data_IF_253778271562
#
_entry.id   IF_253778271562
#
_cell.length_a   1.000
_cell.length_b   1.000
_cell.length_c   1.000
_cell.angle_alpha   90.00
_cell.angle_beta   90.00
_cell.angle_gamma   90.00
#
_symmetry.space_group_name_H-M   'P 1'
#
loop_
_entity.id
_entity.type
_entity.pdbx_description
1 polymer ?
#
# COMPACT_ATOMS: atom_id res chain seq x y z
N UNK A 1 19.07 23.58 -61.80
CA UNK A 1 17.67 22.95 -61.69
C UNK A 1 17.54 22.04 -61.13
N UNK A 2 16.88 21.59 -59.99
CA UNK A 2 15.89 20.63 -59.26
C UNK A 2 15.81 20.56 -57.83
N UNK A 3 14.32 20.46 -57.58
CA UNK A 3 13.34 20.69 -57.01
C UNK A 3 14.18 19.96 -55.48
N UNK A 4 13.97 20.78 -54.22
CA UNK A 4 13.40 20.67 -53.52
C UNK A 4 12.22 20.82 -52.84
N UNK A 5 11.70 19.90 -52.52
CA UNK A 5 9.85 19.88 -52.17
C UNK A 5 9.67 18.51 -51.84
N UNK A 6 9.32 18.41 -50.16
CA UNK A 6 8.70 17.56 -49.43
C UNK A 6 9.56 16.47 -47.93
N UNK A 7 9.82 17.28 -46.73
CA UNK A 7 10.38 16.77 -45.75
C UNK A 7 9.70 17.02 -44.87
N UNK A 8 8.90 18.24 -44.92
CA UNK A 8 8.22 19.25 -43.65
C UNK A 8 7.37 18.56 -43.19
N UNK A 9 6.15 17.84 -43.84
CA UNK A 9 4.21 17.30 -43.11
C UNK A 9 5.04 15.70 -42.40
N UNK A 10 5.72 14.97 -42.58
CA UNK A 10 5.62 13.85 -41.76
C UNK A 10 6.42 13.61 -40.76
N UNK A 11 7.84 14.94 -40.05
CA UNK A 11 7.75 15.43 -38.69
C UNK A 11 6.65 16.37 -37.83
N UNK A 12 5.88 16.18 -38.34
CA UNK A 12 5.02 17.68 -37.79
C UNK A 12 3.72 17.00 -37.14
N UNK A 13 3.40 16.10 -37.72
CA UNK A 13 2.31 15.00 -37.98
C UNK A 13 2.58 13.88 -36.50
N UNK A 14 3.86 13.38 -36.98
CA UNK A 14 4.44 12.72 -35.93
C UNK A 14 4.64 13.23 -34.54
N UNK A 15 5.47 14.65 -34.47
CA UNK A 15 5.26 15.56 -33.48
C UNK A 15 3.87 15.65 -32.18
N UNK A 16 3.34 16.21 -33.22
CA UNK A 16 1.72 16.21 -33.15
C UNK A 16 0.95 15.18 -32.90
N UNK A 17 1.17 14.05 -32.88
CA UNK A 17 0.52 12.66 -32.67
C UNK A 17 1.51 12.17 -31.14
N UNK A 18 2.50 12.55 -30.96
CA UNK A 18 3.31 12.53 -29.58
C UNK A 18 2.76 13.22 -28.52
N UNK A 19 2.70 14.68 -28.93
CA UNK A 19 2.17 15.57 -27.72
C UNK A 19 0.65 15.02 -27.63
N UNK A 20 0.17 14.90 -28.49
CA UNK A 20 -1.37 14.34 -27.87
C UNK A 20 -1.43 13.08 -26.84
N UNK A 21 -0.43 12.32 -27.51
CA UNK A 21 -0.48 11.12 -26.52
C UNK A 21 0.13 10.94 -25.22
N UNK A 22 1.29 12.34 -25.46
CA UNK A 22 1.82 12.61 -23.94
C UNK A 22 0.84 13.36 -23.04
N UNK A 23 0.28 14.24 -23.76
CA UNK A 23 -0.71 14.64 -23.19
C UNK A 23 -1.88 14.04 -22.20
N UNK A 24 -2.59 13.45 -22.89
CA UNK A 24 -3.28 12.24 -22.82
C UNK A 24 -3.16 11.24 -21.34
N UNK A 25 -1.87 10.71 -21.50
CA UNK A 25 -1.39 10.07 -20.67
C UNK A 25 -1.30 10.44 -19.32
N UNK A 26 -0.54 12.15 -19.44
CA UNK A 26 -0.48 13.06 -18.48
C UNK A 26 -1.55 13.40 -17.28
N UNK A 27 -3.04 13.65 -17.78
CA UNK A 27 -4.54 13.52 -17.68
C UNK A 27 -4.60 12.43 -17.26
N UNK A 28 -4.27 11.31 -17.86
CA UNK A 28 -5.05 9.82 -16.89
C UNK A 28 -4.05 9.51 -15.96
N UNK A 29 -3.13 10.16 -15.70
CA UNK A 29 -2.14 9.73 -14.40
C UNK A 29 -2.47 11.12 -13.31
N UNK A 30 -2.81 12.16 -14.05
CA UNK A 30 -3.40 12.98 -12.67
C UNK A 30 -5.18 12.57 -12.11
N UNK A 31 -5.66 12.24 -13.31
CA UNK A 31 -6.60 11.55 -12.52
C UNK A 31 -6.66 10.55 -11.25
N UNK A 32 -5.79 9.40 -12.19
CA UNK A 32 -5.64 8.25 -10.90
C UNK A 32 -4.59 9.02 -9.37
N UNK A 33 -3.72 9.95 -10.07
CA UNK A 33 -3.48 10.43 -8.64
C UNK A 33 -4.26 11.18 -7.53
N UNK A 34 -4.98 11.61 -8.21
CA UNK A 34 -6.17 12.57 -7.51
C UNK A 34 -7.24 11.52 -7.16
N UNK A 35 -7.41 10.41 -7.20
CA UNK A 35 -8.17 9.60 -7.03
C UNK A 35 -7.63 8.19 -5.88
N UNK A 36 -6.28 8.21 -5.83
CA UNK A 36 -5.08 8.10 -5.15
C UNK A 36 -4.78 8.52 -3.47
N UNK A 37 -5.34 9.94 -4.02
CA UNK A 37 -5.45 10.89 -2.86
C UNK A 37 -6.49 10.95 -2.10
N UNK A 38 -7.66 10.95 -2.75
CA UNK A 38 -9.25 10.39 -2.50
C UNK A 38 -9.03 9.14 -1.30
N UNK A 39 -8.23 7.73 -2.12
CA UNK A 39 -8.36 7.04 -1.33
C UNK A 39 -7.45 6.73 0.23
N UNK A 40 -6.38 7.30 -0.09
CA UNK A 40 -5.51 7.55 1.33
C UNK A 40 -6.12 8.26 2.18
N UNK A 41 -6.66 9.23 2.01
CA UNK A 41 -7.59 10.41 2.75
C UNK A 41 -8.82 9.61 3.10
N UNK A 42 -8.98 8.77 2.89
CA UNK A 42 -10.31 7.62 3.18
C UNK A 42 -9.51 6.51 4.67
N UNK A 43 -8.33 6.05 3.95
CA UNK A 43 -7.70 4.96 4.55
C UNK A 43 -6.51 5.18 5.72
N UNK A 44 -7.01 6.28 7.09
CA UNK A 44 -5.72 6.49 7.80
C UNK A 44 -5.51 5.35 8.64
N UNK A 45 -6.10 4.16 8.80
CA UNK A 45 -5.44 2.73 8.94
C UNK A 45 -5.58 1.78 8.14
N UNK A 46 -4.78 0.64 8.55
CA UNK A 46 -4.92 -0.63 7.69
C UNK A 46 -6.73 -1.25 7.70
N UNK A 47 -7.34 -0.64 8.83
CA UNK A 47 -9.15 -1.54 8.96
C UNK A 47 -9.51 -0.46 8.20
N UNK A 48 -9.54 1.07 8.28
CA UNK A 48 -10.16 1.87 6.95
C UNK A 48 -9.93 1.74 5.49
N UNK A 49 -8.92 1.36 4.90
CA UNK A 49 -7.89 0.77 4.13
C UNK A 49 -9.29 -0.49 3.50
N UNK A 50 -8.92 -0.96 4.37
CA UNK A 50 -9.24 -2.89 4.34
C UNK A 50 -11.00 -2.34 3.54
N UNK A 51 -11.45 -1.62 4.56
CA UNK A 51 -13.35 -1.49 3.85
C UNK A 51 -13.28 -0.46 3.12
N UNK A 52 -12.62 1.06 2.19
CA UNK A 52 -12.67 1.67 1.58
C UNK A 52 -12.47 1.09 0.30
N UNK A 53 -11.20 -0.22 0.17
CA UNK A 53 -11.37 -1.16 -0.77
C UNK A 53 -12.32 -1.92 -1.19
N UNK A 54 -13.42 -2.73 -0.10
CA UNK A 54 -14.04 -3.75 -0.13
C UNK A 54 -15.52 -2.82 -0.50
N UNK A 55 -15.68 -1.37 -0.33
CA UNK A 55 -16.68 -0.61 -0.71
C UNK A 55 -16.73 -0.18 -2.26
N UNK A 56 -15.24 0.37 -2.84
CA UNK A 56 -14.77 0.20 -4.07
C UNK A 56 -15.01 -0.56 -5.04
N UNK A 57 -14.99 -2.21 -4.20
CA UNK A 57 -15.27 -2.91 -4.72
C UNK A 57 -16.55 -3.63 -5.55
N UNK A 58 -17.07 -3.40 -4.04
CA UNK A 58 -18.85 -3.86 -4.04
C UNK A 58 -19.82 -2.97 -5.04
N UNK A 59 -19.26 -1.59 -5.08
CA UNK A 59 -19.45 -0.50 -6.27
C UNK A 59 -19.41 -1.04 -7.82
N UNK A 60 -18.13 -2.13 -7.75
CA UNK A 60 -17.80 -2.48 -8.97
C UNK A 60 -18.21 -3.59 -9.01
N UNK A 61 -19.43 -4.13 -8.78
CA UNK A 61 -19.89 -5.41 -8.84
C UNK A 61 -19.47 -6.43 -7.90
N UNK A 62 -18.30 -6.70 -7.07
CA UNK A 62 -17.97 -7.73 -6.86
C UNK A 62 -18.70 -7.91 -5.44
N UNK A 63 -19.03 -9.11 -4.87
CA UNK A 63 -19.74 -9.82 -3.84
C UNK A 63 -18.67 -9.90 -2.42
N UNK A 64 -18.92 -9.12 -1.50
CA UNK A 64 -18.45 -9.39 -0.32
C UNK A 64 -18.50 -10.99 0.67
N UNK A 65 -18.19 -11.68 0.70
CA UNK A 65 -17.95 -13.40 1.21
C UNK A 65 -17.71 -13.12 2.62
N UNK A 66 -18.89 -14.11 3.77
CA UNK A 66 -18.42 -14.21 5.00
C UNK A 66 -16.97 -15.29 4.81
N UNK A 67 -15.94 -15.59 6.07
CA UNK A 67 -15.70 -16.26 6.09
C UNK A 67 -15.68 -17.48 6.76
N UNK A 68 -16.96 -17.15 7.95
CA UNK A 68 -17.72 -18.70 8.38
C UNK A 68 -18.61 -19.39 7.40
N UNK A 69 -18.96 -18.83 6.14
CA UNK A 69 -20.31 -19.36 5.18
C UNK A 69 -19.25 -19.90 4.38
N UNK A 70 -20.23 -20.86 3.34
CA UNK A 70 -19.90 -21.88 2.29
C UNK A 70 -20.01 -20.59 0.94
N UNK A 71 -18.68 -20.09 0.08
CA UNK A 71 -18.50 -19.41 -0.77
C UNK A 71 -19.20 -19.62 -1.89
N UNK A 72 -19.64 -19.23 -3.28
CA UNK A 72 -20.16 -19.59 -4.60
C UNK A 72 -18.82 -20.47 -5.62
N UNK A 73 -18.80 -21.47 -6.26
CA UNK A 73 -17.89 -21.94 -7.27
C UNK A 73 -18.21 -21.50 -8.32
N UNK A 74 -19.13 -20.21 -8.39
CA UNK A 74 -19.36 -19.88 -9.86
C UNK A 74 -18.21 -18.76 -10.51
N UNK A 75 -18.20 -18.57 -11.70
CA UNK A 75 -17.55 -17.39 -12.43
C UNK A 75 -18.40 -15.90 -11.74
N UNK A 76 -17.27 -15.27 -11.22
CA UNK A 76 -17.83 -13.94 -10.60
C UNK A 76 -17.23 -13.32 -10.06
N UNK A 77 -17.22 -12.64 -9.32
CA UNK A 77 -16.34 -11.01 -8.95
C UNK A 77 -16.43 -11.13 -7.13
N UNK A 78 -15.74 -11.40 -6.28
CA UNK A 78 -15.40 -11.96 -5.25
C UNK A 78 -14.79 -10.89 -3.89
N UNK A 79 -14.86 -10.46 -3.06
CA UNK A 79 -13.85 -10.42 -2.06
C UNK A 79 -14.43 -10.37 -0.36
N UNK A 80 -13.45 -10.69 -0.07
CA UNK A 80 -12.73 -11.01 1.82
C UNK A 80 -12.54 -10.31 2.37
N UNK A 81 -12.74 -9.72 3.40
CA UNK A 81 -12.17 -9.17 4.67
C UNK A 81 -11.82 -9.32 5.91
N UNK A 82 -10.44 -9.61 5.97
CA UNK A 82 -9.86 -10.47 7.41
C UNK A 82 -9.03 -8.91 8.10
N UNK A 83 -10.10 -8.56 9.16
CA UNK A 83 -9.00 -7.39 9.77
C UNK A 83 -8.82 -6.23 9.37
N UNK A 84 -7.63 -5.82 9.21
CA UNK A 84 -7.06 -4.76 8.54
C UNK A 84 -6.66 -4.88 6.74
N UNK A 85 -6.73 -6.30 6.48
CA UNK A 85 -6.28 -6.85 4.99
C UNK A 85 -7.93 -7.44 4.40
N UNK A 86 -7.79 -7.58 2.84
CA UNK A 86 -8.97 -8.46 2.34
C UNK A 86 -8.26 -8.79 0.84
N UNK A 87 -8.81 -9.86 0.89
CA UNK A 87 -8.76 -10.31 -0.79
C UNK A 87 -9.74 -10.13 -1.35
N UNK A 88 -9.31 -9.92 -3.05
CA UNK A 88 -10.07 -9.79 -3.82
C UNK A 88 -10.12 -10.58 -5.05
N UNK A 89 -11.05 -11.48 -5.95
CA UNK A 89 -10.37 -12.40 -7.17
C UNK A 89 -11.71 -12.24 -7.84
N UNK A 90 -11.60 -12.67 -9.11
CA UNK A 90 -12.44 -12.63 -10.54
C UNK A 90 -12.16 -14.20 -10.62
N UNK A 91 -13.28 -15.03 -10.67
CA UNK A 91 -13.25 -16.47 -11.45
C UNK A 91 -14.03 -16.01 -12.66
N UNK A 92 -12.58 -16.43 -13.92
CA UNK A 92 -13.40 -16.25 -15.04
C UNK A 92 -14.70 -17.36 -15.66
N UNK A 93 -15.11 -17.03 -16.90
CA UNK A 93 -15.86 -18.30 -17.13
C UNK A 93 -15.03 -19.59 -17.69
N UNK A 94 -15.12 -20.45 -17.55
CA UNK A 94 -14.21 -21.57 -17.71
C UNK A 94 -13.02 -22.04 -16.97
N UNK A 95 -13.01 -21.44 -15.95
CA UNK A 95 -12.09 -21.37 -14.76
C UNK A 95 -12.32 -23.04 -14.09
N UNK A 96 -11.42 -24.00 -14.48
CA UNK A 96 -11.58 -25.29 -13.99
C UNK A 96 -10.45 -26.23 -12.45
N UNK A 97 -10.46 -26.86 -12.20
CA UNK A 97 -9.62 -27.07 -10.98
C UNK A 97 -7.99 -26.67 -10.73
N UNK A 98 -7.63 -26.97 -11.70
CA UNK A 98 -5.88 -26.94 -12.33
C UNK A 98 -6.01 -25.11 -12.65
N UNK A 99 -6.44 -24.16 -13.01
CA UNK A 99 -6.22 -23.15 -12.98
C UNK A 99 -5.35 -22.05 -12.24
N UNK A 100 -4.91 -21.42 -12.94
CA UNK A 100 -3.55 -20.95 -11.99
C UNK A 100 -4.15 -19.65 -11.44
N UNK A 101 -3.92 -18.99 -11.32
CA UNK A 101 -3.95 -18.02 -10.23
C UNK A 101 -2.81 -16.50 -10.23
N UNK A 102 -3.32 -15.66 -10.98
CA UNK A 102 -2.71 -14.60 -11.19
C UNK A 102 -2.65 -13.04 -10.46
N UNK A 103 -1.86 -13.54 -8.99
CA UNK A 103 -1.84 -12.96 -7.97
C UNK A 103 -0.98 -11.60 -7.47
N UNK A 104 -1.46 -10.30 -7.03
CA UNK A 104 -0.94 -9.18 -6.90
C UNK A 104 -1.32 -9.50 -5.58
N UNK A 105 0.26 -9.31 -4.65
CA UNK A 105 0.56 -9.10 -3.48
C UNK A 105 0.83 -7.60 -2.81
N UNK A 106 -0.04 -7.10 -1.96
CA UNK A 106 0.22 -5.70 -1.46
C UNK A 106 0.14 -5.21 -0.27
N UNK A 107 0.22 -4.59 1.04
CA UNK A 107 0.12 -4.46 2.48
C UNK A 107 -0.84 -2.81 2.59
N UNK A 108 -1.33 -3.05 3.29
CA UNK A 108 -2.41 -1.77 4.06
C UNK A 108 -2.09 -1.07 5.47
N UNK A 109 -1.07 -1.72 5.70
CA UNK A 109 -0.49 -1.02 6.69
C UNK A 109 0.41 -0.20 6.71
N UNK A 110 1.30 0.65 7.56
CA UNK A 110 1.96 1.88 7.41
C UNK A 110 2.68 1.74 8.92
N UNK A 111 4.04 2.68 8.78
CA UNK A 111 4.72 2.80 9.74
C UNK A 111 3.75 4.01 10.69
N UNK A 112 3.73 4.09 11.86
CA UNK A 112 2.90 5.07 13.01
C UNK A 112 3.55 4.63 14.25
N UNK A 113 1.79 5.11 15.05
CA UNK A 113 1.98 5.17 16.73
C UNK A 113 0.97 4.69 17.16
N UNK A 114 0.78 3.36 17.52
CA UNK A 114 -0.60 2.85 18.11
C UNK A 114 -0.66 3.22 19.73
N UNK A 115 -1.97 3.56 19.75
CA UNK A 115 -2.77 3.48 21.46
C UNK A 115 -2.16 2.16 22.53
N UNK A 116 -1.55 2.86 23.44
CA UNK A 116 -1.23 1.66 24.24
C UNK A 116 -2.95 1.52 25.09
N UNK A 117 -2.54 0.09 26.07
CA UNK A 117 -3.86 0.03 26.84
C UNK A 117 -4.33 1.15 27.94
N UNK A 118 -3.69 1.61 28.31
CA UNK A 118 -3.78 2.75 28.69
C UNK A 118 -3.73 4.08 28.37
N UNK A 119 -4.02 4.67 27.70
CA UNK A 119 -3.20 5.90 26.45
C UNK A 119 -3.29 7.23 27.40
N UNK A 120 -4.76 7.34 28.26
CA UNK A 120 -4.28 9.04 28.74
C UNK A 120 -3.42 9.06 29.77
N UNK A 121 -2.77 9.95 29.81
CA UNK A 121 -1.74 10.72 30.25
C UNK A 121 -1.58 12.18 30.47
N UNK A 122 -0.53 12.39 30.83
CA UNK A 122 0.14 13.84 30.84
C UNK A 122 0.48 14.24 32.43
N UNK A 123 1.04 15.35 32.74
CA UNK A 123 1.39 16.39 33.38
C UNK A 123 1.87 17.82 33.25
N UNK A 124 1.95 18.63 34.34
CA UNK A 124 2.09 20.07 34.29
C UNK A 124 0.44 20.72 33.51
N UNK A 125 -0.39 20.24 33.41
CA UNK A 125 -2.10 20.46 32.95
C UNK A 125 -1.76 20.09 31.26
N UNK A 126 -1.20 19.75 30.87
CA UNK A 126 -1.07 18.62 29.60
C UNK A 126 -1.83 17.63 29.71
N UNK A 127 -2.48 17.25 28.79
CA UNK A 127 -3.13 15.50 28.55
C UNK A 127 -2.60 15.34 27.11
N UNK A 128 -2.05 13.89 27.59
CA UNK A 128 -0.74 13.48 26.07
C UNK A 128 -1.17 12.00 26.16
N UNK A 129 -1.34 11.32 25.08
CA UNK A 129 -1.38 10.16 24.78
C UNK A 129 -0.36 9.40 24.57
N UNK A 130 -0.35 7.85 25.65
CA UNK A 130 0.96 6.81 25.20
C UNK A 130 0.32 6.13 24.24
N UNK A 131 1.50 6.21 23.31
CA UNK A 131 1.67 5.49 22.45
C UNK A 131 2.73 4.28 22.12
N UNK A 132 2.62 3.22 21.39
CA UNK A 132 3.80 2.46 21.19
C UNK A 132 4.32 3.23 19.55
N UNK A 133 5.52 2.62 19.44
CA UNK A 133 6.01 2.99 17.95
C UNK A 133 5.56 1.58 17.00
N UNK A 134 4.58 2.17 15.79
CA UNK A 134 4.84 0.94 15.31
C UNK A 134 5.33 1.04 13.95
N UNK A 135 5.89 -0.53 13.76
CA UNK A 135 6.98 -0.34 12.37
C UNK A 135 8.05 0.19 12.38
N UNK A 136 8.54 0.92 11.50
CA UNK A 136 9.80 2.36 11.40
C UNK A 136 9.84 3.18 10.91
N UNK A 137 9.34 3.98 11.67
CA UNK A 137 8.64 5.42 11.57
C UNK A 137 9.82 6.62 11.27
N UNK A 138 10.50 7.32 10.30
CA UNK A 138 11.21 8.56 10.52
C UNK A 138 10.39 9.51 11.62
N UNK A 139 10.54 9.16 13.05
CA UNK A 139 9.99 9.40 14.46
C UNK A 139 10.12 11.40 13.67
N UNK A 140 11.13 12.35 13.46
CA UNK A 140 11.61 13.51 12.99
C UNK A 140 10.57 14.00 12.08
N UNK A 141 9.85 13.35 11.21
CA UNK A 141 8.92 13.37 10.68
C UNK A 141 7.51 13.76 10.91
N UNK A 142 7.16 13.14 12.23
CA UNK A 142 5.95 13.04 12.86
C UNK A 142 6.08 14.19 13.54
N UNK A 143 6.98 15.22 14.12
CA UNK A 143 7.04 16.57 14.73
C UNK A 143 6.47 17.75 14.34
N UNK A 144 5.31 17.91 14.83
CA UNK A 144 4.43 19.64 14.37
C UNK A 144 4.11 19.21 13.47
N UNK A 145 3.76 18.02 13.48
CA UNK A 145 2.00 17.66 12.54
C UNK A 145 0.80 18.02 13.19
N UNK A 146 -0.40 18.08 12.88
CA UNK A 146 -1.45 17.57 13.29
C UNK A 146 -1.94 16.81 12.87
N UNK A 147 -2.34 15.82 13.94
CA UNK A 147 -2.45 13.84 13.50
C UNK A 147 -3.89 13.78 13.86
N UNK A 148 -4.08 13.19 13.28
CA UNK A 148 -5.45 12.50 14.23
C UNK A 148 -5.27 10.70 14.70
N UNK A 149 -6.18 9.97 15.45
CA UNK A 149 -6.24 8.73 15.49
C UNK A 149 -7.34 8.44 14.72
N UNK A 150 -6.87 7.25 14.42
CA UNK A 150 -8.04 6.42 13.55
C UNK A 150 -7.61 4.50 14.18
N UNK A 151 -8.80 4.17 13.65
CA UNK A 151 -8.84 2.64 13.52
C UNK A 151 -10.40 1.97 13.96
N UNK A 152 -10.09 0.64 14.98
CA UNK A 152 -10.88 0.46 15.35
C UNK A 152 -11.55 -0.01 16.98
N UNK A 153 -12.88 0.26 17.19
CA UNK A 153 -12.95 -0.12 18.52
C UNK A 153 -14.06 -1.18 18.63
N UNK A 154 -14.10 -2.20 19.21
CA UNK A 154 -14.49 -2.86 19.63
C UNK A 154 -15.76 -3.42 20.81
N UNK A 155 -16.62 -3.61 21.07
CA UNK A 155 -17.70 -3.99 22.57
C UNK A 155 -17.23 -5.24 23.38
N UNK A 156 -17.91 -5.31 24.20
CA UNK A 156 -18.06 -6.49 24.65
C UNK A 156 -18.48 -7.58 24.23
N UNK A 157 -19.78 -6.88 23.15
CA UNK A 157 -20.47 -8.49 22.95
C UNK A 157 -20.48 -8.22 21.30
N UNK A 158 -19.42 -7.84 21.07
CA UNK A 158 -18.44 -8.00 19.24
C UNK A 158 -18.59 -7.73 18.44
N UNK A 159 -19.44 -5.92 18.72
CA UNK A 159 -19.87 -5.13 17.56
C UNK A 159 -18.37 -4.60 17.53
N UNK A 160 -17.99 -4.65 16.01
CA UNK A 160 -17.08 -3.83 15.08
C UNK A 160 -17.12 -2.34 14.91
N UNK A 161 -16.59 -1.18 15.21
CA UNK A 161 -17.02 0.21 14.65
C UNK A 161 -15.35 1.22 14.53
N UNK A 162 -15.25 1.07 13.05
CA UNK A 162 -14.44 1.94 12.89
C UNK A 162 -14.42 3.56 13.40
N UNK A 163 -13.36 4.03 13.56
CA UNK A 163 -12.98 5.58 13.87
C UNK A 163 -12.17 6.57 13.68
N UNK A 164 -12.36 7.70 13.71
CA UNK A 164 -11.38 8.83 13.13
C UNK A 164 -11.92 9.87 13.74
N UNK A 165 -10.31 11.03 14.24
CA UNK A 165 -10.84 11.99 15.29
C UNK A 165 -10.96 13.48 14.25
N UNK A 166 -10.37 13.16 13.13
CA UNK A 166 -10.02 14.29 12.56
C UNK A 166 -8.95 14.82 13.48
N UNK A 167 -8.20 16.21 12.87
CA UNK A 167 -6.92 17.23 14.23
C UNK A 167 -7.05 16.65 15.14
N UNK A 168 -6.41 15.95 15.90
CA UNK A 168 -6.38 15.98 17.11
C UNK A 168 -5.23 15.52 18.59
N UNK A 169 -4.25 15.91 17.97
CA UNK A 169 -2.87 15.45 18.23
C UNK A 169 -1.60 15.95 17.56
N UNK A 170 -0.85 16.55 18.76
CA UNK A 170 0.28 16.90 18.09
C UNK A 170 1.41 16.61 18.67
N UNK A 171 3.10 15.72 18.31
CA UNK A 171 4.31 15.66 19.00
C UNK A 171 5.17 16.88 18.86
N UNK A 172 5.13 18.08 19.52
CA UNK A 172 5.28 19.08 19.78
C UNK A 172 6.98 18.76 20.05
N UNK A 173 8.07 19.84 18.81
CA UNK A 173 9.19 19.71 19.35
C UNK A 173 10.06 20.92 20.13
N UNK A 174 11.07 20.61 20.71
CA UNK A 174 11.48 21.29 21.63
C UNK A 174 12.14 22.90 21.15
N UNK A 175 11.38 23.47 21.63
CA UNK A 175 12.30 24.91 21.23
C UNK A 175 14.03 25.24 21.43
N UNK A 176 14.21 25.45 20.04
CA UNK A 176 15.80 25.67 19.89
C UNK A 176 16.94 26.53 20.84
N UNK A 177 15.96 27.46 21.76
CA UNK A 177 16.35 27.96 22.81
C UNK A 177 16.48 26.89 24.34
N UNK A 178 16.32 25.23 23.97
CA UNK A 178 16.36 24.82 25.41
C UNK A 178 16.80 23.81 24.91
N UNK A 179 17.49 23.25 23.26
CA UNK A 179 17.98 22.42 22.77
C UNK A 179 18.82 23.34 21.63
N UNK A 180 20.06 23.97 21.98
CA UNK A 180 20.66 24.91 20.81
C UNK A 180 21.63 23.75 19.67
N UNK A 181 21.79 22.30 20.27
CA UNK A 181 22.85 21.29 19.10
C UNK A 181 21.57 20.49 18.58
N UNK A 182 20.61 21.03 18.75
CA UNK A 182 19.80 20.12 17.78
C UNK A 182 19.82 19.57 16.23
N UNK A 183 20.23 20.99 15.44
CA UNK A 183 20.52 20.71 14.30
C UNK A 183 21.50 19.92 13.85
N UNK A 184 22.68 19.61 14.94
CA UNK A 184 23.90 18.41 14.75
C UNK A 184 23.62 17.38 15.11
N UNK A 185 22.69 17.35 15.42
CA UNK A 185 21.71 15.54 15.66
C UNK A 185 20.40 15.88 16.54
N UNK A 186 19.45 15.57 16.20
CA UNK A 186 17.98 15.54 16.98
C UNK A 186 18.11 13.74 17.12
N UNK A 187 17.95 13.66 18.82
CA UNK A 187 17.76 12.50 19.66
C UNK A 187 16.19 12.57 20.15
N UNK A 188 15.60 11.23 19.63
CA UNK A 188 14.02 11.28 20.21
C UNK A 188 15.05 9.81 21.00
N UNK A 189 14.13 9.84 22.16
CA UNK A 189 13.69 8.65 22.99
C UNK A 189 12.14 8.38 22.50
N UNK A 190 11.83 7.23 22.05
CA UNK A 190 10.84 6.69 21.58
C UNK A 190 9.29 6.30 23.27
N UNK A 191 10.42 6.22 24.63
CA UNK A 191 9.44 6.43 25.51
C UNK A 191 9.18 7.53 26.37
N UNK A 192 10.01 8.81 26.50
CA UNK A 192 9.81 9.91 27.09
C UNK A 192 9.59 11.11 25.94
N UNK A 193 9.63 11.08 24.68
CA UNK A 193 10.26 12.26 24.28
C UNK A 193 8.43 11.98 23.05
N UNK A 194 8.38 10.32 22.87
CA UNK A 194 7.00 10.43 21.82
C UNK A 194 5.57 10.78 22.30
N UNK A 195 5.14 11.17 22.90
CA UNK A 195 4.11 11.41 23.76
C UNK A 195 3.19 12.33 23.75
N UNK A 196 2.33 12.10 21.98
CA UNK A 196 1.41 13.69 21.49
C UNK A 196 0.66 14.32 22.53
N UNK A 197 0.52 15.37 22.60
CA UNK A 197 -0.53 16.23 23.35
C UNK A 197 -1.85 16.16 22.36
N UNK A 198 -2.66 16.07 23.34
CA UNK A 198 -4.11 16.04 22.73
C UNK A 198 -5.38 17.15 23.63
N UNK A 199 -4.78 18.10 24.26
CA UNK A 199 -5.30 19.00 25.38
C UNK A 199 -4.45 19.55 26.31
N UNK A 200 -5.43 19.98 27.19
CA UNK A 200 -5.43 20.73 28.80
C UNK A 200 -6.10 20.64 29.48
N UNK A 201 -5.99 20.33 30.90
CA UNK A 201 -6.39 19.52 31.78
C UNK A 201 -5.34 18.37 32.73
N UNK A 202 -6.64 17.63 33.51
CA UNK A 202 -6.25 16.77 34.52
C UNK A 202 -6.53 15.80 34.02
N UNK A 203 -4.94 14.83 33.87
CA UNK A 203 -5.04 13.97 33.15
C UNK A 203 -6.02 12.42 34.23
N UNK A 204 -6.33 12.19 34.81
CA UNK A 204 -7.49 11.81 36.10
C UNK A 204 -8.30 12.31 35.83
N UNK A 205 -8.69 12.95 35.21
CA UNK A 205 -10.06 13.48 35.00
C UNK A 205 -10.40 13.37 33.82
N UNK A 206 -9.54 12.88 32.73
CA UNK A 206 -9.42 12.80 30.86
C UNK A 206 -9.53 11.50 31.09
N UNK A 207 -10.53 11.38 29.52
CA UNK A 207 -10.93 9.96 29.08
C UNK A 207 -10.58 9.78 27.56
N UNK A 208 -9.36 9.69 27.09
CA UNK A 208 -9.22 9.54 25.64
C UNK A 208 -9.83 8.41 24.65
N UNK A 209 -9.99 7.25 25.62
CA UNK A 209 -11.19 5.87 25.03
C UNK A 209 -12.26 6.28 25.26
N UNK A 210 -12.75 7.11 25.98
CA UNK A 210 -14.35 7.67 26.15
C UNK A 210 -14.48 8.51 25.14
N UNK A 211 -13.32 9.89 24.40
CA UNK A 211 -13.38 10.72 23.56
C UNK A 211 -14.14 9.74 22.36
N UNK A 212 -12.98 8.57 21.72
CA UNK A 212 -13.26 7.97 20.86
C UNK A 212 -14.47 7.08 20.98
N UNK A 213 -14.72 6.58 21.80
CA UNK A 213 -16.34 5.94 22.01
C UNK A 213 -17.18 6.86 20.94
N UNK A 214 -17.29 7.78 21.81
CA UNK A 214 -17.93 8.93 21.90
C UNK A 214 -18.32 9.45 20.51
N UNK A 215 -17.04 9.42 19.52
CA UNK A 215 -16.97 9.59 18.04
C UNK A 215 -17.11 8.58 17.45
N UNK A 216 -16.88 7.38 17.55
CA UNK A 216 -17.26 6.11 16.83
C UNK A 216 -19.02 5.72 17.19
N UNK A 217 -20.21 6.37 18.08
CA UNK A 217 -21.68 6.01 18.66
C UNK A 217 -21.43 5.09 19.51
N UNK A 218 -20.81 4.91 20.46
CA UNK A 218 -20.29 3.64 20.93
C UNK A 218 -20.48 4.37 22.27
N UNK A 219 -21.15 3.37 23.86
CA UNK A 219 -21.21 4.24 24.78
C UNK A 219 -19.21 3.26 25.30
N UNK A 220 -18.92 4.44 26.13
CA UNK A 220 -17.55 4.02 26.71
C UNK A 220 -17.41 2.41 27.46
N UNK A 221 -18.40 2.57 28.56
CA UNK A 221 -18.66 1.52 29.44
C UNK A 221 -18.64 -0.15 28.65
N UNK A 222 -19.23 -0.03 27.35
CA UNK A 222 -19.28 -1.05 26.33
C UNK A 222 -18.03 -1.63 25.96
N UNK A 223 -16.89 -0.79 25.67
CA UNK A 223 -15.77 -0.66 25.33
C UNK A 223 -14.97 -2.39 24.97
N UNK A 224 -14.70 -3.54 24.61
CA UNK A 224 -13.88 -4.14 24.60
C UNK A 224 -12.47 -4.81 24.79
N UNK A 225 -12.03 -3.69 23.68
CA UNK A 225 -10.87 -3.48 22.69
C UNK A 225 -11.00 -2.68 21.93
N UNK A 226 -9.55 -2.38 21.28
CA UNK A 226 -9.35 -1.37 20.62
C UNK A 226 -7.95 -1.17 19.74
N UNK A 227 -7.60 -1.47 18.34
CA UNK A 227 -6.85 -0.93 17.54
C UNK A 227 -6.64 0.48 16.88
N UNK A 228 -6.42 1.41 17.41
CA UNK A 228 -6.22 2.74 16.76
C UNK A 228 -4.24 3.09 16.52
N UNK A 229 -4.67 3.94 15.69
CA UNK A 229 -3.01 4.41 15.33
C UNK A 229 -3.22 5.71 14.71
N UNK A 230 -2.05 6.55 14.91
CA UNK A 230 -2.11 7.60 14.31
C UNK A 230 -1.99 8.05 12.81
N UNK A 231 -2.24 9.32 12.38
CA UNK A 231 -2.32 9.09 11.30
C UNK A 231 -1.94 10.57 11.11
N UNK A 232 -1.31 10.83 9.91
CA UNK A 232 -0.84 12.68 9.47
C UNK A 232 -2.48 13.59 8.87
N UNK A 233 -2.52 14.32 9.20
CA UNK A 233 -3.92 15.08 8.47
C UNK A 233 -3.89 15.67 7.25
N UNK A 234 -2.52 15.98 7.26
CA UNK A 234 -2.52 16.69 5.74
C UNK A 234 -2.89 16.35 4.61
N UNK A 235 -3.27 16.88 4.05
CA UNK A 235 -3.95 16.40 2.52
C UNK A 235 -3.36 15.96 1.28
N UNK A 236 -3.11 15.18 1.13
CA UNK A 236 -2.93 14.32 -0.40
C UNK A 236 -2.38 15.97 -1.51
N UNK A 237 -1.06 15.98 -2.42
CA UNK A 237 -1.15 17.19 -2.95
C UNK A 237 0.26 16.85 -3.85
N UNK A 238 -0.61 17.38 -5.60
CA UNK A 238 0.72 16.76 -6.48
C UNK A 238 1.25 18.75 -6.35
N UNK A 239 2.70 18.73 -6.98
CA UNK A 239 3.39 19.78 -6.41
C UNK A 239 4.72 19.75 -7.70
N UNK A 240 5.46 20.82 -7.57
CA UNK A 240 6.97 20.63 -8.62
C UNK A 240 6.39 21.58 -9.34
N UNK A 241 7.30 22.36 -10.56
CA UNK A 241 7.23 23.18 -11.51
C UNK A 241 6.38 22.74 -12.13
N UNK A 242 5.91 21.31 -12.91
CA UNK A 242 5.06 21.24 -13.55
C UNK A 242 4.02 20.28 -12.79
N UNK A 243 4.28 20.18 -11.96
CA UNK A 243 2.93 19.12 -10.71
C UNK A 243 3.39 17.61 -11.03
N UNK A 244 4.80 17.80 -11.22
CA UNK A 244 5.48 16.54 -11.74
C UNK A 244 5.43 15.18 -10.05
N UNK A 245 5.19 15.86 -9.23
CA UNK A 245 5.23 15.42 -7.30
C UNK A 245 3.97 14.82 -6.76
N UNK A 246 3.85 14.05 -6.31
CA UNK A 246 3.05 13.73 -5.12
C UNK A 246 3.17 13.21 -4.05
N UNK A 247 2.87 14.31 -2.29
CA UNK A 247 3.09 14.19 -1.32
C UNK A 247 2.23 13.69 -0.36
N UNK A 248 2.17 12.76 -0.30
CA UNK A 248 1.14 12.19 1.02
C UNK A 248 1.91 11.13 2.26
N UNK A 249 1.02 11.25 3.56
CA UNK A 249 1.20 9.68 4.04
C UNK A 249 0.92 8.58 3.50
N UNK A 250 1.39 7.49 3.67
CA UNK A 250 0.94 6.27 3.67
C UNK A 250 1.09 5.95 2.28
N UNK A 251 2.14 6.46 1.00
CA UNK A 251 2.18 5.79 0.09
C UNK A 251 2.86 4.18 -0.24
N UNK A 252 3.67 3.87 1.15
CA UNK A 252 4.13 2.87 1.36
C UNK A 252 3.29 2.35 2.58
N UNK A 253 2.02 1.39 2.26
CA UNK A 253 2.05 0.88 0.49
C UNK A 253 0.67 0.87 -0.18
N UNK A 254 -0.20 1.88 0.54
CA UNK A 254 -1.58 2.49 0.11
C UNK A 254 -1.40 2.98 -1.89
N UNK A 255 -0.15 3.09 -2.04
CA UNK A 255 0.32 3.28 -3.54
C UNK A 255 -0.10 1.73 -4.48
N UNK A 256 0.36 0.78 -3.62
CA UNK A 256 0.18 -0.59 -4.71
C UNK A 256 -0.87 -1.12 -4.43
N UNK A 257 -1.63 -1.04 -2.98
CA UNK A 257 -3.37 -1.51 -2.61
C UNK A 257 -4.11 -0.76 -3.50
N UNK A 258 -3.99 0.63 -4.15
CA UNK A 258 -4.73 1.57 -4.86
C UNK A 258 -4.40 1.32 -6.17
N UNK A 259 -3.37 1.38 -6.78
CA UNK A 259 -2.99 0.51 -7.99
C UNK A 259 -3.63 -0.66 -8.63
N UNK A 260 -3.17 -1.51 -7.62
CA UNK A 260 -3.95 -2.78 -7.91
C UNK A 260 -5.63 -2.89 -7.76
N UNK A 261 -6.25 -2.44 -6.91
CA UNK A 261 -7.29 -2.09 -6.84
C UNK A 261 -8.51 -1.69 -8.49
N UNK A 262 -7.67 -0.56 -8.43
CA UNK A 262 -7.81 0.21 -10.05
C UNK A 262 -7.69 -0.93 -10.74
N UNK A 263 -6.80 -1.40 -11.19
CA UNK A 263 -6.26 -2.76 -12.20
C UNK A 263 -7.32 -3.52 -12.41
N UNK A 264 -7.45 -4.31 -11.12
CA UNK A 264 -9.08 -5.35 -10.47
C UNK A 264 -10.18 -5.07 -10.82
N UNK A 265 -10.41 -4.36 -10.98
CA UNK A 265 -11.78 -2.97 -11.07
C UNK A 265 -11.87 -3.28 -12.53
N UNK A 266 -10.95 -2.69 -13.48
CA UNK A 266 -10.94 -2.52 -14.90
C UNK A 266 -10.50 -3.98 -15.68
N UNK A 267 -9.76 -4.67 -14.98
CA UNK A 267 -9.89 -5.68 -15.64
C UNK A 267 -11.58 -6.73 -15.77
N UNK A 268 -11.80 -6.72 -14.36
CA UNK A 268 -13.39 -7.13 -14.18
C UNK A 268 -13.79 -6.50 -15.07
N UNK A 269 -14.34 -5.60 -16.00
CA UNK A 269 -14.88 -5.38 -16.86
C UNK A 269 -14.56 -5.85 -18.42
N UNK A 270 -13.61 -6.78 -18.20
CA UNK A 270 -12.68 -7.41 -19.73
C UNK A 270 -13.07 -8.79 -19.65
N UNK A 271 -13.12 -9.58 -20.53
CA UNK A 271 -12.62 -10.70 -20.52
C UNK A 271 -11.19 -11.70 -19.99
N UNK A 272 -10.88 -12.24 -19.00
CA UNK A 272 -9.99 -12.60 -18.45
C UNK A 272 -9.57 -13.89 -19.46
N UNK A 273 -8.29 -14.17 -19.98
CA UNK A 273 -7.78 -15.21 -20.54
C UNK A 273 -7.25 -16.21 -19.46
N UNK A 274 -8.05 -16.82 -19.03
CA UNK A 274 -7.58 -18.59 -18.12
C UNK A 274 -7.41 -18.31 -16.96
N UNK A 275 -6.81 -17.15 -16.53
CA UNK A 275 -6.43 -17.49 -15.01
C UNK A 275 -7.64 -16.30 -13.46
N UNK A 276 -7.22 -16.87 -12.46
CA UNK A 276 -7.92 -16.21 -11.78
C UNK A 276 -7.22 -15.56 -11.30
N UNK A 277 -7.77 -13.75 -11.42
CA UNK A 277 -7.02 -12.67 -11.17
C UNK A 277 -7.22 -12.20 -9.70
N UNK A 278 -5.92 -12.09 -8.68
CA UNK A 278 -6.15 -12.32 -7.38
C UNK A 278 -5.28 -11.01 -7.08
N UNK A 279 -5.81 -10.30 -6.02
CA UNK A 279 -5.31 -9.00 -5.43
C UNK A 279 -5.40 -9.10 -3.78
N UNK A 280 -4.11 -9.45 -3.33
CA UNK A 280 -3.89 -10.06 -1.66
C UNK A 280 -3.74 -8.30 -1.24
N UNK A 281 -4.54 -7.73 -0.14
CA UNK A 281 -3.85 -6.61 0.85
C UNK A 281 -3.64 -7.44 2.13
N UNK A 282 -2.52 -7.09 2.23
CA UNK A 282 -2.22 -7.74 4.01
C UNK A 282 -2.05 -6.83 5.33
N UNK A 283 -2.36 -6.80 6.04
CA UNK A 283 -2.00 -5.89 7.45
C UNK A 283 -0.14 -6.74 7.86
N UNK A 284 -0.22 -5.69 8.99
CA UNK A 284 0.67 -6.16 9.84
C UNK A 284 2.43 -6.30 8.80
N UNK A 285 3.05 -5.78 7.59
CA UNK A 285 3.63 -5.84 6.55
C UNK A 285 4.86 -4.97 7.37
N UNK A 286 4.62 -4.41 8.07
CA UNK A 286 5.51 -2.87 8.52
C UNK A 286 6.43 -3.76 10.21
N UNK A 287 5.61 -4.89 10.77
CA UNK A 287 6.16 -5.10 11.75
C UNK A 287 6.34 -7.27 11.94
N UNK A 288 6.61 -7.45 10.16
CA UNK A 288 6.91 -8.66 9.77
C UNK A 288 6.16 -9.91 9.49
N UNK A 289 4.57 -9.21 8.99
CA UNK A 289 3.82 -10.12 8.28
C UNK A 289 3.26 -11.17 9.30
N UNK A 290 3.94 -11.66 11.18
CA UNK A 290 3.83 -12.47 11.57
C UNK A 290 2.25 -12.80 12.24
N UNK A 291 0.89 -12.73 11.16
CA UNK A 291 -0.34 -11.90 12.10
C UNK A 291 -1.42 -13.11 11.27
N UNK A 292 -2.94 -13.29 11.78
CA UNK A 292 -3.57 -14.14 11.02
C UNK A 292 -3.63 -13.43 9.76
N UNK A 293 -3.56 -12.19 9.88
CA UNK A 293 -4.28 -11.10 8.66
C UNK A 293 -2.68 -10.64 7.43
N UNK A 294 -1.45 -11.37 8.08
CA UNK A 294 -0.44 -10.32 7.45
C UNK A 294 0.22 -11.97 6.59
N UNK A 295 1.07 -11.47 5.60
CA UNK A 295 1.60 -12.47 4.71
C UNK A 295 2.36 -14.07 5.16
N UNK A 296 2.44 -13.58 6.25
CA UNK A 296 3.08 -14.77 6.89
C UNK A 296 2.32 -15.87 7.55
N UNK A 297 0.38 -15.32 7.59
CA UNK A 297 -0.38 -15.76 7.90
C UNK A 297 -1.27 -16.88 7.43
N UNK A 298 -2.15 -17.64 7.50
CA UNK A 298 -2.65 -18.25 6.56
C UNK A 298 -3.75 -17.89 5.43
N UNK A 299 -4.02 -16.73 5.76
CA UNK A 299 -5.16 -15.90 4.88
C UNK A 299 -5.07 -16.01 3.06
N UNK A 300 -4.00 -16.01 2.51
CA UNK A 300 -3.95 -15.88 1.24
C UNK A 300 -4.42 -17.50 1.05
N UNK A 301 -3.60 -18.23 1.86
CA UNK A 301 -3.63 -19.74 1.05
C UNK A 301 -4.92 -20.54 1.60
N UNK A 302 -5.27 -20.25 2.49
CA UNK A 302 -7.04 -19.87 2.95
C UNK A 302 -8.23 -20.23 1.71
N UNK A 303 -7.90 -18.65 1.08
CA UNK A 303 -8.58 -18.34 -0.06
C UNK A 303 -8.51 -18.84 -1.26
N UNK A 304 -7.32 -19.23 -1.59
CA UNK A 304 -6.73 -20.29 -2.86
C UNK A 304 -7.00 -21.37 -2.42
N UNK A 305 -7.20 -22.40 -1.56
CA UNK A 305 -7.59 -22.87 -1.59
C UNK A 305 -8.89 -23.11 -1.33
N UNK A 306 -10.00 -22.91 -0.64
CA UNK A 306 -11.54 -22.78 -0.89
C UNK A 306 -11.63 -22.47 -2.31
N UNK A 307 -10.94 -21.45 -3.09
CA UNK A 307 -11.67 -21.21 -4.69
C UNK A 307 -11.65 -22.67 -5.43
N UNK A 308 -10.05 -23.72 -5.14
CA UNK A 308 -9.67 -24.42 -5.63
C UNK A 308 -10.84 -25.03 -5.11
N UNK A 309 -11.18 -25.79 -3.72
CA UNK A 309 -11.72 -26.54 -3.73
C UNK A 309 -13.36 -26.25 -4.01
N UNK A 310 -14.00 -25.51 -4.29
CA UNK A 310 -15.46 -24.82 -4.93
C UNK A 310 -15.48 -25.13 -6.11
N UNK A 311 -14.19 -24.88 -6.92
CA UNK A 311 -14.72 -25.57 -8.63
C UNK A 311 -14.07 -26.88 -8.72
N UNK A 312 -14.45 -27.56 -7.70
CA UNK A 312 -14.11 -29.06 -7.27
C UNK A 312 -12.97 -29.69 -7.06
N UNK A 313 -11.92 -28.95 -6.93
CA UNK A 313 -10.29 -29.40 -7.11
C UNK A 313 -10.06 -30.37 -5.91
N UNK A 314 -9.05 -31.55 -6.27
CA UNK A 314 -8.73 -31.74 -5.15
C UNK A 314 -6.99 -31.53 -4.95
N UNK A 315 -6.49 -32.15 -3.79
CA UNK A 315 -5.33 -31.72 -3.34
C UNK A 315 -3.90 -31.73 -4.55
N UNK A 316 -4.32 -32.90 -5.23
CA UNK A 316 -3.49 -32.80 -6.56
C UNK A 316 -3.75 -31.33 -7.35
N UNK A 317 -5.08 -30.93 -7.32
CA UNK A 317 -5.36 -30.05 -8.36
C UNK A 317 -4.80 -28.61 -7.87
N UNK A 318 -5.07 -29.04 -6.90
CA UNK A 318 -4.39 -27.36 -5.90
C UNK A 318 -2.76 -27.19 -5.98
N UNK A 319 -2.22 -28.62 -6.23
CA UNK A 319 -0.49 -28.16 -6.54
C UNK A 319 -0.40 -27.91 -7.75
N UNK A 320 -1.50 -27.94 -8.64
CA UNK A 320 -1.14 -28.24 -10.61
C UNK A 320 -1.27 -26.22 -10.36
N UNK A 321 -2.46 -25.87 -9.67
CA UNK A 321 -2.96 -24.69 -9.50
C UNK A 321 -1.75 -23.74 -9.20
N UNK A 322 -0.96 -24.32 -8.08
CA UNK A 322 -0.08 -23.57 -7.87
C UNK A 322 1.16 -23.40 -8.63
N UNK A 323 1.50 -24.18 -9.24
CA UNK A 323 2.38 -24.57 -10.08
C UNK A 323 1.96 -23.41 -11.05
N UNK A 324 0.77 -23.66 -11.67
CA UNK A 324 0.60 -22.73 -12.93
C UNK A 324 0.36 -21.12 -12.73
N UNK A 325 0.77 -20.58 -11.13
CA UNK A 325 0.45 -19.46 -10.60
C UNK A 325 1.34 -18.57 -10.86
N UNK A 326 1.27 -17.03 -10.61
CA UNK A 326 2.23 -16.05 -10.59
C UNK A 326 2.18 -15.12 -9.79
N UNK A 327 3.17 -14.55 -8.84
CA UNK A 327 2.51 -13.27 -7.52
C UNK A 327 3.67 -12.08 -8.20
N UNK A 328 2.85 -11.13 -8.16
CA UNK A 328 3.79 -9.95 -8.18
C UNK A 328 3.27 -9.77 -6.53
N UNK A 329 4.53 -9.57 -5.95
CA UNK A 329 4.32 -8.68 -4.62
C UNK A 329 4.67 -7.09 -4.89
N UNK A 330 3.77 -6.36 -4.87
CA UNK A 330 3.94 -5.19 -5.22
C UNK A 330 3.95 -3.98 -3.99
N UNK A 331 5.59 -3.53 -4.10
CA UNK A 331 5.47 -2.82 -2.45
C UNK A 331 6.47 -1.59 -2.88
N UNK A 332 6.33 -0.66 -2.38
CA UNK A 332 7.15 0.44 -2.36
C UNK A 332 8.64 0.36 -2.49
N UNK A 333 9.45 1.43 -3.58
CA UNK A 333 10.89 1.33 -3.36
C UNK A 333 11.51 2.41 -2.67
N UNK A 334 12.57 2.40 -2.54
CA UNK A 334 13.71 3.64 -2.93
C UNK A 334 13.94 4.41 -4.15
N UNK A 335 13.69 5.59 -4.33
CA UNK A 335 14.30 6.58 -5.75
C UNK A 335 15.49 7.04 -4.94
N UNK A 336 16.27 6.60 -6.23
CA UNK A 336 18.15 7.80 -6.03
C UNK A 336 17.49 8.99 -4.80
N UNK A 337 17.99 9.60 -3.95
CA UNK A 337 18.21 10.63 -3.64
C UNK A 337 19.19 11.90 -3.65
N UNK A 338 18.82 12.83 -4.16
CA UNK A 338 19.73 13.55 -4.89
C UNK A 338 21.17 14.04 -4.02
N UNK A 339 20.76 14.66 -2.35
CA UNK A 339 21.59 14.43 -1.59
C UNK A 339 22.20 13.31 -1.01
N UNK A 340 22.22 11.99 -1.18
CA UNK A 340 22.55 11.43 -0.78
C UNK A 340 23.01 9.71 -1.30
N UNK A 341 23.17 10.43 -3.09
CA UNK A 341 23.40 9.35 -3.77
C UNK A 341 24.32 8.15 -3.72
N UNK A 342 25.43 8.18 -2.78
CA UNK A 342 26.40 7.41 -2.30
C UNK A 342 25.46 6.31 -1.93
N UNK A 343 24.49 6.14 -1.27
CA UNK A 343 23.88 5.38 -0.01
C UNK A 343 23.25 4.41 -1.51
N UNK A 344 23.18 4.63 -3.04
CA UNK A 344 22.45 3.92 -4.10
C UNK A 344 23.51 3.16 -4.84
N UNK A 345 23.25 2.56 -5.84
CA UNK A 345 24.03 1.50 -6.35
C UNK A 345 24.24 2.41 -7.34
N UNK A 346 25.49 2.60 -7.99
CA UNK A 346 25.63 3.60 -9.02
C UNK A 346 25.35 3.09 -10.47
N UNK A 347 24.64 1.96 -10.61
CA UNK A 347 24.16 2.01 -12.33
C UNK A 347 22.31 1.43 -12.03
N UNK A 348 22.66 0.67 -11.22
CA UNK A 348 20.56 0.09 -10.27
C UNK A 348 20.06 1.50 -9.68
N UNK A 349 19.49 2.14 -9.48
CA UNK A 349 19.21 3.15 -9.11
C UNK A 349 18.15 4.23 -9.76
N UNK A 350 16.54 3.70 -9.33
CA UNK A 350 15.50 4.17 -9.90
C UNK A 350 15.72 5.66 -9.54
N UNK A 351 14.84 6.25 -10.63
CA UNK A 351 14.06 7.86 -10.33
C UNK A 351 12.79 7.71 -10.03
N UNK A 352 11.96 8.74 -9.60
CA UNK A 352 10.70 9.13 -9.63
C UNK A 352 9.98 9.65 -11.14
N UNK A 353 8.86 9.16 -11.98
CA UNK A 353 8.20 9.05 -12.52
C UNK A 353 9.22 8.34 -13.85
N UNK A 354 10.12 7.76 -13.70
CA UNK A 354 10.89 6.53 -14.47
C UNK A 354 9.67 5.27 -14.86
N UNK A 355 9.04 5.21 -13.58
CA UNK A 355 7.76 3.88 -13.95
C UNK A 355 8.05 3.13 -13.06
N UNK A 356 7.77 1.67 -12.56
CA UNK A 356 7.80 0.83 -11.33
C UNK A 356 9.18 0.50 -11.48
N UNK A 357 9.99 0.08 -10.73
CA UNK A 357 10.64 -0.81 -9.90
C UNK A 357 10.52 -2.33 -9.97
N UNK A 358 12.09 -3.39 -10.96
CA UNK A 358 12.19 -4.49 -10.52
C UNK A 358 13.23 -4.25 -9.25
N UNK A 359 12.87 -5.16 -8.38
CA UNK A 359 13.57 -5.17 -7.00
C UNK A 359 14.22 -6.70 -7.10
N UNK A 360 15.58 -6.67 -7.26
CA UNK A 360 16.51 -7.94 -6.99
C UNK A 360 17.51 -7.51 -5.72
N UNK A 361 17.82 -9.25 -5.35
CA UNK A 361 18.74 -9.13 -4.17
C UNK A 361 19.28 -10.47 -4.26
N UNK A 362 20.54 -10.49 -4.21
CA UNK A 362 21.39 -11.81 -4.44
C UNK A 362 20.95 -12.65 -2.79
N UNK A 363 20.87 -12.34 -1.67
CA UNK A 363 20.11 -12.65 -0.72
C UNK A 363 18.57 -13.10 -0.81
N UNK A 364 17.61 -13.31 -1.61
CA UNK A 364 16.52 -13.56 -1.77
C UNK A 364 16.02 -12.46 -0.66
N UNK A 365 16.19 -11.46 -0.37
CA UNK A 365 15.36 -10.62 0.18
C UNK A 365 14.35 -10.27 -0.51
N UNK A 366 14.75 -9.88 -1.78
CA UNK A 366 13.20 -10.14 -3.23
C UNK A 366 13.18 -11.51 -3.68
N UNK A 367 12.84 -11.67 -4.02
CA UNK A 367 12.29 -13.36 -4.45
C UNK A 367 12.73 -13.25 -5.80
N UNK A 368 12.79 -12.31 -6.58
CA UNK A 368 12.56 -11.59 -8.19
C UNK A 368 14.05 -12.91 -9.06
N UNK A 369 13.62 -13.46 -9.53
CA UNK A 369 14.66 -14.92 -10.27
C UNK A 369 14.53 -14.38 -11.32
N UNK A 370 15.15 -15.04 -12.89
CA UNK A 370 15.46 -15.09 -14.09
C UNK A 370 14.48 -15.09 -14.55
N UNK A 371 13.54 -16.19 -14.86
CA UNK A 371 12.42 -16.17 -15.49
C UNK A 371 11.31 -15.12 -14.72
N UNK A 372 11.07 -14.74 -13.56
CA UNK A 372 10.65 -13.72 -12.85
C UNK A 372 10.49 -12.12 -13.75
N UNK A 373 11.86 -12.14 -13.93
CA UNK A 373 12.28 -10.66 -14.28
C UNK A 373 11.70 -10.81 -15.68
N UNK A 374 11.77 -12.25 -16.57
CA UNK A 374 11.29 -11.94 -17.79
C UNK A 374 10.04 -11.81 -18.05
N UNK A 375 9.33 -12.15 -16.90
CA UNK A 375 7.62 -12.07 -17.44
C UNK A 375 7.12 -10.57 -16.91
N UNK A 376 7.65 -10.34 -15.90
CA UNK A 376 7.45 -8.80 -15.69
C UNK A 376 8.17 -7.77 -16.83
N UNK A 377 9.05 -7.63 -17.12
CA UNK A 377 9.69 -7.07 -18.65
C UNK A 377 8.58 -7.45 -19.77
N UNK A 378 8.57 -8.39 -20.06
CA UNK A 378 7.04 -8.67 -20.83
C UNK A 378 5.68 -7.95 -20.33
N UNK A 379 5.36 -8.08 -19.50
CA UNK A 379 3.89 -7.51 -19.32
C UNK A 379 4.35 -6.04 -18.87
N UNK A 380 5.60 -5.46 -18.60
CA UNK A 380 5.75 -3.71 -18.92
C UNK A 380 6.06 -3.50 -20.46
N UNK A 381 5.75 -3.95 -21.41
CA UNK A 381 6.24 -4.02 -23.02
C UNK A 381 4.82 -4.29 -23.18
N UNK A 382 4.23 -5.32 -22.87
CA UNK A 382 3.11 -5.11 -23.81
C UNK A 382 1.82 -4.18 -22.95
N UNK A 383 2.08 -3.32 -21.79
CA UNK A 383 1.36 -2.20 -21.05
C UNK A 383 2.30 -0.82 -22.02
N UNK A 384 3.29 -1.07 -22.94
CA UNK A 384 3.66 0.32 -22.77
C UNK A 384 4.54 0.95 -21.82
N UNK A 385 4.67 0.73 -21.35
CA UNK A 385 5.27 0.94 -19.33
C UNK A 385 6.96 0.80 -19.47
N UNK A 386 7.41 2.10 -19.32
CA UNK A 386 8.56 1.65 -18.74
C UNK A 386 8.84 1.45 -17.69
N UNK A 387 10.30 0.24 -17.40
CA UNK A 387 10.23 -0.26 -15.92
C UNK A 387 11.95 0.22 -15.40
N UNK A 388 12.42 0.31 -14.10
CA UNK A 388 13.19 0.77 -13.79
C UNK A 388 13.92 -0.64 -12.81
N UNK A 389 15.18 -0.99 -12.97
CA UNK A 389 16.00 -2.32 -12.19
C UNK A 389 16.44 -1.29 -10.79
N UNK A 390 16.17 -1.90 -9.59
CA UNK A 390 17.01 -2.03 -8.24
C UNK A 390 17.82 -2.63 -7.86
N UNK A 391 18.76 -2.29 -7.40
CA UNK A 391 19.21 -2.85 -6.45
C UNK A 391 19.92 -2.39 -4.96
N UNK A 392 20.01 -2.93 -4.20
CA UNK A 392 20.21 -2.43 -2.78
C UNK A 392 21.93 -2.02 -2.69
N UNK A 393 22.55 -0.86 -2.58
CA UNK A 393 23.89 -0.34 -2.34
C UNK A 393 24.82 -1.84 -1.44
N UNK A 394 25.77 -2.45 -1.79
CA UNK A 394 26.38 -3.25 -0.82
C UNK A 394 26.40 -3.25 0.50
N UNK A 395 26.49 -1.59 0.81
CA UNK A 395 27.27 -1.54 2.06
C UNK A 395 26.04 -1.08 2.57
N UNK A 396 24.58 -1.13 2.50
CA UNK A 396 23.19 -0.89 3.01
C UNK A 396 22.53 -2.12 3.73
N UNK A 397 21.83 -2.08 4.65
CA UNK A 397 21.17 -3.62 4.89
C UNK A 397 20.11 -3.61 3.88
N UNK A 398 19.67 -4.93 3.13
CA UNK A 398 18.49 -4.57 2.18
C UNK A 398 17.41 -4.68 3.12
N UNK A 399 16.00 -4.51 3.24
CA UNK A 399 14.71 -4.72 3.58
C UNK A 399 14.10 -5.61 3.12
N UNK A 400 12.87 -6.11 3.31
CA UNK A 400 12.03 -7.31 2.77
C UNK A 400 11.05 -6.95 2.55
N UNK A 401 10.12 -7.40 2.02
CA UNK A 401 8.49 -7.55 1.29
C UNK A 401 8.27 -8.92 1.47
N UNK A 402 6.76 -8.75 1.41
CA UNK A 402 5.81 -10.08 1.22
C UNK A 402 6.11 -10.73 0.66
N UNK A 403 6.83 -10.69 -0.48
CA UNK A 403 7.24 -11.59 -1.60
C UNK A 403 7.70 -13.07 -1.15
N UNK A 404 9.22 -12.71 -0.56
CA UNK A 404 9.97 -14.06 0.03
C UNK A 404 8.72 -14.69 1.05
N UNK A 405 7.80 -14.42 1.55
CA UNK A 405 6.65 -14.99 2.23
C UNK A 405 6.34 -15.95 1.29
N UNK A 406 5.58 -15.61 0.56
CA UNK A 406 4.59 -15.92 -0.36
C UNK A 406 5.20 -16.75 -1.05
N UNK A 407 6.28 -16.80 -1.61
CA UNK A 407 7.24 -17.54 -2.26
C UNK A 407 7.63 -19.43 -1.45
N UNK A 408 7.91 -18.50 -0.46
CA UNK A 408 8.44 -19.97 0.65
C UNK A 408 7.11 -20.96 1.23
N UNK A 409 6.16 -20.40 1.57
CA UNK A 409 5.20 -21.03 2.15
C UNK A 409 4.30 -21.60 0.80
N UNK A 410 3.80 -20.98 -0.59
CA UNK A 410 2.97 -21.43 -1.13
C UNK A 410 3.56 -22.13 -2.27
N UNK A 411 4.63 -21.94 -2.62
CA UNK A 411 6.03 -22.53 -3.60
C UNK A 411 5.80 -21.94 -4.96
N UNK A 412 4.91 -20.65 -5.01
CA UNK A 412 4.48 -19.92 -5.91
C UNK A 412 5.32 -18.84 -6.60
N UNK A 413 5.78 -19.13 -7.82
CA UNK A 413 6.78 -17.78 -8.46
C UNK A 413 6.46 -16.86 -8.10
N UNK A 414 7.30 -16.15 -7.83
CA UNK A 414 7.01 -14.30 -7.60
C UNK A 414 7.97 -13.66 -7.56
N UNK A 415 7.51 -12.14 -8.27
CA UNK A 415 8.50 -11.39 -8.77
C UNK A 415 8.38 -10.30 -7.28
N UNK A 416 9.27 -9.45 -7.30
CA UNK A 416 9.07 -8.18 -6.27
C UNK A 416 9.60 -6.85 -7.06
N UNK A 417 8.21 -6.23 -7.06
CA UNK A 417 8.19 -5.08 -8.06
C UNK A 417 7.78 -3.30 -6.40
N UNK A 418 7.43 -2.46 -6.79
CA UNK A 418 6.89 -1.19 -6.60
C UNK A 418 7.13 0.05 -7.23
N UNK A 419 6.64 1.34 -6.70
CA UNK A 419 7.50 2.43 -7.07
C UNK A 419 7.67 3.01 -6.28
N UNK A 420 8.88 4.04 -6.88
CA UNK A 420 9.87 4.51 -6.43
C UNK A 420 8.92 5.31 -5.58
N UNK A 421 9.61 5.77 -3.58
CA UNK A 421 9.66 6.78 -2.99
C UNK A 421 10.63 7.61 -2.90
N UNK A 422 10.56 8.87 -2.09
CA UNK A 422 11.61 9.45 -1.42
C UNK A 422 10.70 9.67 0.11
N UNK A 423 12.00 10.08 1.25
CA UNK A 423 10.79 9.82 2.32
C UNK A 423 10.19 8.83 2.90
N UNK A 424 10.34 7.55 2.37
CA UNK A 424 9.47 6.25 2.31
C UNK A 424 9.48 6.21 4.03
N UNK A 425 8.56 5.57 5.01
CA UNK A 425 8.29 5.97 6.56
C UNK A 425 8.43 7.20 7.02
N UNK A 426 7.94 8.18 5.77
CA UNK A 426 7.91 9.51 6.86
C UNK A 426 6.46 9.68 7.35
N UNK A 427 6.02 10.86 8.10
CA UNK A 427 4.74 10.73 7.92
C UNK A 427 3.84 11.98 6.88
N UNK A 428 4.89 12.34 5.70
CA UNK A 428 4.77 12.70 4.41
C UNK A 428 5.48 12.39 3.19
N UNK A 429 5.38 11.10 2.79
CA UNK A 429 6.08 10.55 1.52
C UNK A 429 6.15 11.25 0.15
N UNK A 430 7.30 11.06 -0.69
CA UNK A 430 7.15 11.77 -1.66
C UNK A 430 7.29 10.80 -2.96
N UNK A 431 6.42 10.25 -4.10
CA UNK A 431 5.83 9.38 -5.03
C UNK A 431 6.70 10.76 -6.71
N UNK A 432 6.47 10.01 -7.59
CA UNK A 432 6.16 10.90 -8.66
C UNK A 432 4.52 10.57 -9.59
N UNK A 433 4.16 11.57 -10.21
CA UNK A 433 2.56 11.57 -9.85
C UNK A 433 2.57 9.95 -11.38
N UNK A 434 3.64 9.45 -12.35
CA UNK A 434 3.58 9.19 -13.18
C UNK A 434 3.35 7.04 -13.34
N UNK A 435 4.05 7.20 -11.71
CA UNK A 435 4.61 5.66 -11.08
C UNK A 435 3.59 5.02 -10.43
N UNK A 436 2.20 5.44 -10.13
CA UNK A 436 1.66 4.56 -9.28
C UNK A 436 0.33 4.15 -10.24
N UNK A 437 0.14 5.48 -11.36
CA UNK A 437 -0.32 5.18 -12.74
C UNK A 437 -0.38 3.92 -13.38
N UNK A 438 1.67 4.18 -13.93
CA UNK A 438 2.43 3.03 -14.44
C UNK A 438 2.03 1.93 -13.79
N UNK A 439 2.23 1.60 -12.19
CA UNK A 439 2.03 0.19 -12.16
C UNK A 439 0.95 -0.16 -11.89
N UNK A 440 -0.31 0.69 -12.41
CA UNK A 440 -1.97 0.28 -12.39
C UNK A 440 -2.37 -0.52 -13.42
N UNK A 441 -1.48 0.22 -14.95
CA UNK A 441 -1.44 0.01 -16.09
C UNK A 441 -0.88 -1.95 -16.15
N UNK A 442 0.63 -1.59 -15.98
CA UNK A 442 0.96 -3.20 -15.75
C UNK A 442 0.02 -4.32 -14.98
N UNK A 443 -0.73 -3.90 -13.66
CA UNK A 443 -1.46 -4.71 -13.20
C UNK A 443 -2.36 -4.67 -13.98
N UNK A 444 -3.03 -3.79 -15.03
CA UNK A 444 -4.55 -3.99 -15.35
C UNK A 444 -3.86 -5.14 -16.42
N UNK A 445 -2.73 -5.60 -17.00
CA UNK A 445 -2.34 -6.35 -18.11
C UNK A 445 -1.99 -7.38 -17.41
N UNK A 446 -1.42 -7.66 -16.51
CA UNK A 446 -1.55 -8.30 -15.97
C UNK A 446 -2.26 -9.79 -15.27
N UNK A 447 -3.50 -9.00 -14.98
CA UNK A 447 -5.16 -9.22 -14.57
C UNK A 447 -5.55 -10.12 -15.43
N UNK A 448 -5.72 -9.50 -16.97
CA UNK A 448 -6.81 -10.01 -17.68
C UNK A 448 -5.72 -11.41 -18.52
N UNK A 449 -4.92 -11.34 -18.49
CA UNK A 449 -4.13 -12.99 -18.78
C UNK A 449 -3.68 -13.67 -18.12
#
# INVERSE_FOLDING_TARGET
MFNRVAGHGFGQLLRARSWLWLNRSMSDALDHIHDLGAFVSASPSSFHAARESARRLAAAGFTELGEDRQWPADPGKYVVVRDGAFIAWIVPEGAGTGTGFSILGTHTDSPSFKLKPRPTTGKFGWLQAGVEVYGGPLLNSWLDRELQLAGRMVTLDGEERLVETGPLMRFPQLAIHLDRAVNEGLKLDKQQHMNPVWGLGDPSAADLVGLLAAKAGLNPEDIGGYDIVAADTQEPRTFGAENEFFASGRLDNLSSVHAGLAALIDAAEQKTDGSIAVLAAFDHEEVGSGSRSGAAGPFLEDVLNRITAGLGGSEADRQQAFAASFCISADAGHAVHPNYAERHDPANHPVLNGGPLLKINANQRYTTDAPGAARWAKLCLDAGIPYQEFVSHNSMPCGSTIGPLTATRLGIRTVDVGIPLLSMHSAREMAGVQDPFHLAKVSEVFFIR
#
